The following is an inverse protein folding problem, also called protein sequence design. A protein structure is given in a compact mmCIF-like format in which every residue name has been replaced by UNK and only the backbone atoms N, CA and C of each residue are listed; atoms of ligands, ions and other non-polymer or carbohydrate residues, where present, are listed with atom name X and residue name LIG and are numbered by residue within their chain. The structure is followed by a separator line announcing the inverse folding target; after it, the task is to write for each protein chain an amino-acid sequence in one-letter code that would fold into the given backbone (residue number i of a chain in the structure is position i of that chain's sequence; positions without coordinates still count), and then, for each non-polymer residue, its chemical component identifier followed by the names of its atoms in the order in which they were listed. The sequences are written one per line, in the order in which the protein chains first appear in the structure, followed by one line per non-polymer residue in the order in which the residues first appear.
data_IF_572920472293
#
_entry.id   IF_572920472293
#
_cell.length_a   1.000
_cell.length_b   1.000
_cell.length_c   1.000
_cell.angle_alpha   90.00
_cell.angle_beta   90.00
_cell.angle_gamma   90.00
#
_symmetry.space_group_name_H-M   'P 1'
#
loop_
_entity.id
_entity.type
_entity.pdbx_description
1 polymer ?
#
# COMPACT_ATOMS: atom_id res chain seq x y z
N UNK A 1 -15.06 27.48 4.28
CA UNK A 1 -15.88 26.29 3.42
C UNK A 1 -15.63 25.16 3.95
N UNK A 2 -16.43 24.07 4.68
CA UNK A 2 -16.76 23.71 5.37
C UNK A 2 -16.68 22.15 4.84
N UNK A 3 -15.53 21.30 4.13
CA UNK A 3 -16.43 19.79 3.60
C UNK A 3 -16.89 19.21 4.32
N UNK A 4 -18.06 18.25 4.50
CA UNK A 4 -18.53 17.74 5.43
C UNK A 4 -17.98 16.13 5.20
N UNK A 5 -17.77 15.31 6.15
CA UNK A 5 -17.21 14.07 6.22
C UNK A 5 -17.76 13.09 5.18
N UNK A 6 -17.65 12.83 4.58
CA UNK A 6 -18.04 11.64 3.85
C UNK A 6 -18.07 10.45 4.53
N UNK A 7 -19.28 9.88 4.52
CA UNK A 7 -19.21 8.68 5.02
C UNK A 7 -19.21 7.57 4.15
N UNK A 8 -17.40 7.72 3.92
CA UNK A 8 -17.44 7.47 2.40
C UNK A 8 -16.55 6.09 2.40
N UNK A 9 -17.24 5.53 1.21
CA UNK A 9 -16.70 4.00 0.71
C UNK A 9 -15.18 4.44 0.58
N UNK A 10 -14.36 3.90 1.38
CA UNK A 10 -13.17 3.41 0.91
C UNK A 10 -12.87 2.56 -0.15
N UNK A 11 -11.78 3.04 -1.35
CA UNK A 11 -11.35 2.22 -2.38
C UNK A 11 -9.58 1.41 -1.68
N UNK A 12 -9.64 0.21 -2.27
CA UNK A 12 -8.08 -0.31 -2.73
C UNK A 12 -7.54 -0.51 -3.70
N UNK A 13 -6.79 0.07 -4.18
CA UNK A 13 -5.89 -0.03 -5.29
C UNK A 13 -4.78 -0.71 -5.38
N UNK A 14 -4.89 -2.31 -6.07
CA UNK A 14 -4.45 -3.15 -5.74
C UNK A 14 -2.88 -2.83 -7.05
N UNK A 15 -1.83 -2.83 -7.13
CA UNK A 15 -1.21 -2.60 -7.71
C UNK A 15 -0.82 -1.47 -8.64
N UNK A 16 -1.04 -0.39 -8.15
CA UNK A 16 -1.36 0.90 -7.61
C UNK A 16 -1.22 1.86 -7.18
N UNK A 17 -0.30 3.11 -6.99
CA UNK A 17 0.77 3.36 -8.07
C UNK A 17 1.87 2.10 -8.28
N UNK A 18 2.26 2.42 -9.80
CA UNK A 18 3.97 1.72 -9.59
C UNK A 18 5.15 2.47 -10.07
N UNK A 19 5.44 3.78 -10.37
CA UNK A 19 6.01 4.71 -10.28
C UNK A 19 5.56 5.52 -9.74
N UNK A 20 6.90 6.46 -9.85
CA UNK A 20 6.75 8.10 -8.97
C UNK A 20 5.90 9.16 -9.87
N UNK A 21 5.99 8.62 -10.90
CA UNK A 21 5.22 9.91 -12.10
C UNK A 21 3.23 9.64 -11.49
N UNK A 22 3.31 8.05 -12.11
CA UNK A 22 1.98 7.84 -11.38
C UNK A 22 1.42 8.26 -10.04
N UNK A 23 2.21 7.80 -9.24
CA UNK A 23 1.86 8.19 -7.61
C UNK A 23 1.44 10.19 -7.78
N UNK A 24 2.54 11.06 -8.33
CA UNK A 24 2.61 12.37 -8.46
C UNK A 24 0.88 12.66 -9.15
N UNK A 25 0.80 12.02 -10.12
CA UNK A 25 -0.47 12.21 -11.00
C UNK A 25 -1.73 12.11 -9.93
N UNK A 26 -1.62 10.65 -9.35
CA UNK A 26 -2.61 10.24 -8.19
C UNK A 26 -2.91 11.22 -7.07
N UNK A 27 -2.06 12.07 -6.62
CA UNK A 27 -2.18 12.90 -5.74
C UNK A 27 -2.97 14.08 -6.10
N UNK A 28 -2.04 14.65 -7.67
CA UNK A 28 -2.79 15.43 -8.32
C UNK A 28 -4.71 15.56 -8.41
N UNK A 29 -4.71 14.30 -8.61
CA UNK A 29 -6.42 14.38 -9.30
C UNK A 29 -7.09 13.48 -8.52
N UNK A 30 -6.71 12.86 -7.52
CA UNK A 30 -7.44 11.97 -6.41
C UNK A 30 -7.51 12.41 -4.77
N UNK A 31 -6.20 13.32 -4.54
CA UNK A 31 -5.68 13.49 -3.82
C UNK A 31 -5.21 12.70 -2.99
N UNK A 32 -4.58 12.44 -1.40
CA UNK A 32 -3.07 11.82 -1.03
C UNK A 32 -3.99 10.57 -0.87
N UNK A 33 -3.51 9.46 -0.86
CA UNK A 33 -3.92 8.19 0.01
C UNK A 33 -3.56 8.18 1.48
N UNK A 34 -5.06 7.30 2.00
CA UNK A 34 -4.62 7.40 3.59
C UNK A 34 -3.95 6.01 3.73
N UNK A 35 -3.58 5.17 3.61
CA UNK A 35 -2.22 4.00 3.67
C UNK A 35 -1.96 3.24 2.17
N UNK A 36 -0.72 2.81 2.20
CA UNK A 36 -0.19 1.81 1.63
C UNK A 36 0.42 0.33 2.60
N UNK A 37 -0.74 -1.08 2.01
CA UNK A 37 -0.04 -1.64 2.59
C UNK A 37 1.21 -2.28 1.56
N UNK A 38 2.18 -3.00 2.07
CA UNK A 38 3.41 -3.49 0.98
C UNK A 38 3.91 -5.17 2.07
N UNK A 39 3.66 -5.87 1.09
CA UNK A 39 3.98 -7.19 1.45
C UNK A 39 5.85 -7.25 1.98
N UNK A 40 5.85 -7.43 3.50
CA UNK A 40 7.01 -7.98 3.92
C UNK A 40 7.68 -8.64 3.22
N UNK A 41 9.32 -8.45 2.61
CA UNK A 41 10.34 -9.28 1.83
C UNK A 41 10.27 -10.50 2.65
N UNK A 42 9.46 -11.59 2.03
CA UNK A 42 10.17 -13.35 2.31
C UNK A 42 10.94 -13.24 1.24
N UNK A 43 11.97 -14.46 1.84
CA UNK A 43 12.65 -15.53 1.19
C UNK A 43 11.81 -16.77 0.33
N UNK A 44 12.04 -17.05 -1.20
CA UNK A 44 11.40 -17.65 -2.32
C UNK A 44 12.46 -18.26 -2.96
N UNK A 45 12.63 -19.49 -2.57
CA UNK A 45 13.19 -20.09 -3.72
C UNK A 45 12.51 -20.54 -5.11
N UNK A 46 12.41 -19.46 -6.15
CA UNK A 46 11.63 -19.39 -7.00
C UNK A 46 12.50 -19.35 -8.23
N UNK A 47 11.97 -20.07 -9.54
CA UNK A 47 11.96 -20.04 -10.78
C UNK A 47 13.17 -18.70 -11.02
N UNK A 48 13.94 -19.07 -12.19
CA UNK A 48 14.58 -17.49 -12.20
C UNK A 48 14.05 -16.73 -13.04
N UNK A 49 12.67 -16.55 -13.77
CA UNK A 49 12.03 -15.42 -14.31
C UNK A 49 11.24 -14.97 -13.00
N UNK A 50 10.65 -15.89 -11.96
CA UNK A 50 10.09 -15.30 -10.37
C UNK A 50 11.27 -14.54 -10.11
N UNK A 51 12.71 -14.61 -9.69
CA UNK A 51 13.77 -14.30 -8.75
C UNK A 51 13.38 -12.72 -9.93
N UNK A 52 13.95 -12.34 -10.83
CA UNK A 52 13.72 -11.43 -12.22
C UNK A 52 12.57 -10.44 -11.90
N UNK A 53 11.49 -10.72 -11.66
CA UNK A 53 10.15 -9.97 -11.95
C UNK A 53 9.98 -9.57 -10.66
N UNK A 54 10.86 -10.24 -9.32
CA UNK A 54 11.08 -9.92 -7.85
C UNK A 54 11.79 -8.38 -7.59
N UNK A 55 12.97 -8.95 -8.62
CA UNK A 55 13.87 -7.98 -7.95
C UNK A 55 13.66 -6.51 -9.56
N UNK A 56 12.54 -6.67 -10.04
CA UNK A 56 12.27 -5.55 -10.61
C UNK A 56 11.13 -4.95 -9.75
N UNK A 57 10.41 -5.42 -9.48
CA UNK A 57 9.07 -4.79 -8.61
C UNK A 57 9.97 -4.46 -7.59
N UNK A 58 10.84 -4.73 -6.91
CA UNK A 58 11.79 -4.10 -5.75
C UNK A 58 12.06 -2.64 -6.19
N UNK A 59 12.72 -2.70 -7.23
CA UNK A 59 13.54 -1.47 -8.18
C UNK A 59 12.41 -0.36 -8.22
N UNK A 60 11.22 -0.99 -9.05
CA UNK A 60 9.99 -0.27 -9.63
C UNK A 60 9.20 0.26 -8.07
N UNK A 61 8.97 -0.48 -7.51
CA UNK A 61 8.57 0.08 -6.41
C UNK A 61 9.10 0.96 -5.23
N UNK A 62 10.02 0.94 -4.87
CA UNK A 62 11.38 2.12 -4.18
C UNK A 62 10.65 3.29 -4.40
N UNK A 63 11.20 3.87 -5.30
CA UNK A 63 11.07 5.31 -5.79
C UNK A 63 9.25 5.99 -5.34
N UNK A 64 8.12 4.80 -5.14
CA UNK A 64 7.11 5.23 -4.98
C UNK A 64 6.89 4.78 -3.22
N UNK A 65 7.38 4.26 -2.79
CA UNK A 65 7.81 3.81 -1.06
C UNK A 65 8.42 5.35 -0.39
N UNK A 66 9.42 5.40 -1.40
CA UNK A 66 10.18 6.64 -1.04
C UNK A 66 9.22 7.75 -1.00
N UNK A 67 8.63 7.99 -1.92
CA UNK A 67 7.32 8.94 -1.89
C UNK A 67 6.73 9.12 -1.07
N UNK A 68 5.90 8.22 -0.94
CA UNK A 68 4.90 7.31 0.20
C UNK A 68 5.25 8.08 2.09
N UNK A 69 6.61 7.66 2.04
CA UNK A 69 7.40 8.08 3.10
C UNK A 69 7.37 10.01 3.22
N UNK A 70 7.86 9.76 2.37
CA UNK A 70 8.31 11.64 2.53
C UNK A 70 6.83 12.56 2.58
N UNK A 71 5.90 11.94 1.81
CA UNK A 71 4.89 12.53 2.03
C UNK A 71 3.84 12.13 3.22
N UNK A 72 4.83 11.68 4.64
CA UNK A 72 4.17 11.15 5.67
C UNK A 72 2.77 10.25 4.81
N UNK A 73 2.49 9.27 4.08
CA UNK A 73 1.51 8.48 4.68
C UNK A 73 2.31 7.37 5.04
N UNK A 74 1.08 6.48 6.10
CA UNK A 74 1.37 5.39 6.72
C UNK A 74 1.17 4.25 5.94
N UNK A 75 2.69 3.40 5.86
CA UNK A 75 3.12 1.90 5.28
C UNK A 75 2.76 1.27 6.42
N UNK A 76 2.15 0.07 6.03
CA UNK A 76 1.87 -0.60 6.89
C UNK A 76 2.81 -2.39 5.86
N UNK A 77 3.39 -2.97 6.95
CA UNK A 77 4.14 -4.43 6.29
C UNK A 77 3.03 -5.19 6.60
N UNK A 78 2.66 -5.73 5.66
CA UNK A 78 1.75 -7.20 5.89
C UNK A 78 2.59 -8.27 5.84
N UNK A 79 2.60 -9.06 6.71
CA UNK A 79 3.21 -10.35 6.45
C UNK A 79 2.46 -11.65 6.15
N UNK A 80 2.82 -12.28 4.51
CA UNK A 80 2.39 -12.95 3.96
C UNK A 80 2.32 -14.26 3.71
N UNK A 81 3.45 -14.52 4.81
CA UNK A 81 3.97 -16.18 4.92
C UNK A 81 2.80 -17.02 5.73
N UNK A 82 1.73 -16.80 6.89
CA UNK A 82 0.86 -16.85 7.20
C UNK A 82 -0.39 -17.72 6.16
N UNK A 83 -1.57 -18.49 7.05
CA UNK A 83 -2.13 -18.56 6.46
C UNK A 83 -3.25 -17.69 5.71
N UNK A 84 -4.23 -18.14 4.83
CA UNK A 84 -5.51 -16.81 4.42
C UNK A 84 -6.14 -16.12 5.67
N UNK A 85 -6.21 -17.08 6.58
CA UNK A 85 -6.92 -16.55 7.35
C UNK A 85 -6.48 -15.60 8.70
N UNK A 86 -5.32 -16.02 8.86
CA UNK A 86 -4.00 -14.65 9.58
C UNK A 86 -3.88 -13.70 8.81
N UNK A 87 -3.56 -13.77 7.67
CA UNK A 87 -3.71 -12.61 6.87
C UNK A 87 -4.95 -11.29 6.93
N UNK A 88 -6.29 -12.68 6.84
CA UNK A 88 -7.42 -11.65 6.68
C UNK A 88 -7.39 -11.03 7.78
N UNK A 89 -7.07 -11.64 9.23
CA UNK A 89 -7.13 -11.34 10.13
C UNK A 89 -6.21 -10.12 10.56
N UNK A 90 -5.02 -9.82 9.97
CA UNK A 90 -4.45 -9.02 10.12
C UNK A 90 -4.62 -7.60 9.10
N UNK A 91 -5.39 -7.89 7.75
CA UNK A 91 -6.47 -7.05 7.19
C UNK A 91 -7.34 -6.56 8.10
N UNK A 92 -8.17 -7.37 8.64
CA UNK A 92 -8.92 -6.50 9.57
C UNK A 92 -8.61 -5.70 10.43
N UNK A 93 -7.49 -5.76 11.27
CA UNK A 93 -6.92 -5.31 12.39
C UNK A 93 -6.10 -4.18 11.43
N UNK A 94 -5.62 -4.13 10.38
CA UNK A 94 -5.56 -2.43 10.31
C UNK A 94 -6.65 -1.67 9.95
N UNK A 95 -7.79 -2.31 9.21
CA UNK A 95 -9.09 -1.89 8.99
C UNK A 95 -9.62 -1.18 10.02
N UNK A 96 -9.56 -1.55 11.20
CA UNK A 96 -9.76 -0.93 12.95
C UNK A 96 -9.33 -0.25 13.09
N UNK A 97 -7.50 -0.07 12.89
CA UNK A 97 -6.88 1.42 12.93
C UNK A 97 -7.00 2.29 12.40
N UNK A 98 -7.32 2.41 11.33
CA UNK A 98 -7.63 3.34 10.05
C UNK A 98 -8.99 4.24 10.39
N UNK A 99 -9.74 3.38 10.83
CA UNK A 99 -11.74 3.43 11.35
C UNK A 99 -11.47 5.25 12.23
N UNK A 100 -10.14 4.66 13.00
CA UNK A 100 -10.25 5.91 14.04
C UNK A 100 -8.95 7.06 14.14
N UNK A 101 -8.55 7.09 12.82
CA UNK A 101 -7.92 8.20 12.59
C UNK A 101 -8.35 9.72 11.75
N UNK A 102 -9.55 9.40 11.82
CA UNK A 102 -10.04 10.19 11.17
C UNK A 102 -10.97 11.03 12.41
N UNK A 103 -10.35 12.26 12.91
CA UNK A 103 -11.30 13.22 13.83
C UNK A 103 -11.26 14.50 12.91
#
# INVERSE_FOLDING_TARGET
MLSAPLGGRRLLLDGFPRSRDNAIDFEAQCGRPELAPAPAAGRTRAPHAAVRRIAVYRQQSEPTLEWLRASRVPIVELDSSGSREEMWSGLKAIGRLMRNIVI
#
